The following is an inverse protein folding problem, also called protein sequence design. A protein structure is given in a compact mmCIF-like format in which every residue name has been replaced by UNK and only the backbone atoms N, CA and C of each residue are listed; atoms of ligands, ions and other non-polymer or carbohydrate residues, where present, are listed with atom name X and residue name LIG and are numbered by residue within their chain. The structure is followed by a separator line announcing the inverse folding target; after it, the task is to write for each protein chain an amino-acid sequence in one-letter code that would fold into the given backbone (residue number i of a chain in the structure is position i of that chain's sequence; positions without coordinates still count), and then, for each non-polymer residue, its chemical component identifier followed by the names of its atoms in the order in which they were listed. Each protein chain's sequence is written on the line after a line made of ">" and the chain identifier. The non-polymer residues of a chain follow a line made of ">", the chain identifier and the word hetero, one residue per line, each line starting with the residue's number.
data_IF_351779209823
#
_entry.id   IF_351779209823
#
_cell.length_a   1.000
_cell.length_b   1.000
_cell.length_c   1.000
_cell.angle_alpha   90.00
_cell.angle_beta   90.00
_cell.angle_gamma   90.00
#
_symmetry.space_group_name_H-M   'P 1'
#
loop_
_entity.id
_entity.type
_entity.pdbx_description
1 polymer ?
#
# COMPACT_ATOMS: atom_id res chain seq x y z
N UNK A 1 1.77 17.40 -12.96
CA UNK A 1 0.59 17.73 -13.34
C UNK A 1 -0.03 19.10 -12.96
N UNK A 2 -0.83 20.02 -13.83
CA UNK A 2 -1.78 20.87 -13.59
C UNK A 2 -2.52 20.22 -13.89
N UNK A 3 -3.96 20.73 -12.75
CA UNK A 3 -4.99 20.78 -13.06
C UNK A 3 -5.98 21.95 -12.46
N UNK A 4 -7.21 22.12 -13.12
CA UNK A 4 -8.22 23.32 -13.12
C UNK A 4 -8.79 23.32 -11.82
N UNK A 5 -9.93 24.22 -11.03
CA UNK A 5 -10.82 24.18 -10.00
C UNK A 5 -11.71 23.30 -10.59
N UNK A 6 -12.15 23.44 -11.68
CA UNK A 6 -13.17 22.82 -12.54
C UNK A 6 -13.11 21.40 -12.30
N UNK A 7 -11.89 20.85 -13.07
CA UNK A 7 -11.53 19.52 -13.39
C UNK A 7 -11.46 18.73 -11.59
N UNK A 8 -11.15 19.21 -10.94
CA UNK A 8 -10.71 18.84 -9.43
C UNK A 8 -12.38 18.59 -8.88
N UNK A 9 -13.48 19.91 -9.19
CA UNK A 9 -14.57 20.07 -8.73
C UNK A 9 -15.27 18.75 -9.36
N UNK A 10 -14.95 18.72 -10.58
CA UNK A 10 -15.60 17.36 -11.41
C UNK A 10 -14.95 15.60 -11.01
N UNK A 11 -14.15 15.55 -10.69
CA UNK A 11 -13.21 14.46 -9.74
C UNK A 11 -14.16 14.60 -8.64
N UNK A 12 -14.14 15.39 -7.56
CA UNK A 12 -14.61 15.49 -6.19
C UNK A 12 -16.67 15.80 -6.13
N UNK A 13 -17.28 15.85 -6.92
CA UNK A 13 -18.36 15.75 -7.43
C UNK A 13 -18.57 17.55 -6.43
N UNK A 14 -17.91 18.25 -6.44
CA UNK A 14 -18.31 19.54 -5.74
C UNK A 14 -18.51 20.97 -6.83
N UNK A 15 -18.77 22.12 -5.90
CA UNK A 15 -19.12 23.29 -6.57
C UNK A 15 -17.70 24.01 -6.89
N UNK A 16 -17.33 24.95 -7.92
CA UNK A 16 -16.59 25.87 -8.02
C UNK A 16 -17.18 26.92 -7.49
N UNK A 17 -16.80 27.72 -6.47
CA UNK A 17 -17.02 29.26 -6.09
C UNK A 17 -15.51 30.23 -6.59
N UNK A 18 -15.71 31.09 -7.12
CA UNK A 18 -14.49 31.75 -7.59
C UNK A 18 -14.18 31.86 -8.88
N UNK A 19 -13.00 31.26 -9.57
CA UNK A 19 -12.58 31.24 -10.68
C UNK A 19 -12.17 29.72 -11.14
N UNK A 20 -12.97 29.06 -11.82
CA UNK A 20 -13.08 27.67 -12.37
C UNK A 20 -11.84 26.93 -13.10
N UNK A 21 -10.73 28.31 -13.58
CA UNK A 21 -10.19 27.84 -14.55
C UNK A 21 -8.41 28.20 -13.55
N UNK A 22 -8.70 28.43 -11.90
CA UNK A 22 -7.79 28.34 -11.31
C UNK A 22 -6.67 27.35 -11.24
N UNK A 23 -5.55 27.38 -11.94
CA UNK A 23 -4.46 26.19 -12.15
C UNK A 23 -4.00 25.80 -10.19
N UNK A 24 -4.02 24.40 -10.16
CA UNK A 24 -2.91 23.99 -8.98
C UNK A 24 -2.32 22.71 -9.53
N UNK A 25 -1.31 22.78 -9.58
CA UNK A 25 0.09 21.36 -9.25
C UNK A 25 0.76 21.08 -8.39
N UNK A 26 0.28 21.11 -6.73
CA UNK A 26 0.66 20.66 -5.72
C UNK A 26 -0.24 20.96 -4.95
N UNK A 27 0.20 20.32 -3.80
CA UNK A 27 -0.86 20.11 -2.23
C UNK A 27 -0.34 21.13 -1.68
N UNK A 28 -0.80 21.56 0.01
CA UNK A 28 -0.48 22.33 0.57
C UNK A 28 -1.26 21.76 2.09
N UNK A 29 -0.22 22.18 3.25
CA UNK A 29 -1.40 22.60 4.55
C UNK A 29 -1.96 24.21 4.34
N UNK A 30 -3.01 24.33 4.68
CA UNK A 30 -3.91 25.53 4.87
C UNK A 30 -2.53 26.96 5.15
N UNK A 31 -2.40 26.46 6.69
CA UNK A 31 -1.19 27.80 6.76
C UNK A 31 0.12 27.82 6.24
N UNK A 32 0.06 26.69 5.11
CA UNK A 32 1.62 26.85 3.89
C UNK A 32 0.76 27.31 2.36
N UNK A 33 -0.30 27.34 2.76
CA UNK A 33 -0.40 27.33 0.96
C UNK A 33 -0.07 28.69 0.16
N UNK A 34 0.13 28.50 -0.94
CA UNK A 34 1.31 29.22 -1.96
C UNK A 34 0.38 29.18 -3.30
N UNK A 35 0.89 30.03 -4.10
CA UNK A 35 0.22 30.37 -5.86
C UNK A 35 0.44 28.91 -6.22
N UNK A 36 -1.09 28.44 -7.14
CA UNK A 36 -0.54 26.92 -7.43
C UNK A 36 -0.73 25.83 -6.75
N UNK A 37 -1.02 25.82 -5.57
CA UNK A 37 -1.54 25.23 -4.19
C UNK A 37 -3.01 24.69 -4.20
N UNK A 38 -2.86 23.49 -4.32
CA UNK A 38 -4.74 23.57 -3.29
C UNK A 38 -4.42 22.87 -1.92
N UNK A 39 -4.86 23.46 -1.50
CA UNK A 39 -5.37 23.14 0.13
C UNK A 39 -6.95 22.41 0.24
N UNK A 40 -7.30 22.18 1.89
CA UNK A 40 -8.66 21.87 2.08
C UNK A 40 -8.66 22.70 3.50
N UNK A 41 -9.96 22.68 3.83
CA UNK A 41 -11.00 23.27 5.50
C UNK A 41 -11.63 22.42 5.55
N UNK A 42 -11.66 21.34 6.27
CA UNK A 42 -12.42 20.22 7.40
C UNK A 42 -12.32 20.16 8.38
N UNK A 43 -11.59 20.62 9.66
CA UNK A 43 -11.94 21.10 11.14
C UNK A 43 -11.38 22.48 11.49
N UNK A 44 -12.62 23.31 11.86
CA UNK A 44 -13.00 24.49 12.28
C UNK A 44 -11.93 25.09 13.10
N UNK A 45 -10.78 24.26 14.03
CA UNK A 45 -9.18 24.78 14.49
C UNK A 45 -8.76 25.73 13.30
N UNK A 46 -9.05 25.61 12.41
CA UNK A 46 -8.05 26.20 11.13
C UNK A 46 -8.80 26.66 10.10
N UNK A 47 -9.86 27.31 10.59
CA UNK A 47 -10.74 28.49 10.23
C UNK A 47 -9.97 29.43 9.75
N UNK A 48 -9.05 30.18 10.61
CA UNK A 48 -8.77 31.52 10.62
C UNK A 48 -7.75 31.48 9.71
N UNK A 49 -6.94 30.20 8.89
CA UNK A 49 -6.31 30.04 7.95
C UNK A 49 -6.69 30.35 6.78
N UNK A 50 -8.18 30.59 6.35
CA UNK A 50 -8.61 30.38 4.88
C UNK A 50 -8.58 31.93 4.38
N UNK A 51 -8.50 33.05 5.82
CA UNK A 51 -8.20 34.30 5.38
C UNK A 51 -7.07 35.10 5.14
N UNK A 52 -5.98 34.29 5.20
CA UNK A 52 -4.27 34.25 5.09
C UNK A 52 -3.78 33.07 4.44
N UNK A 53 -4.30 32.36 3.94
CA UNK A 53 -3.73 31.14 3.17
C UNK A 53 -3.91 31.93 1.36
N UNK A 54 -2.51 31.49 1.21
CA UNK A 54 -2.02 31.93 -0.40
C UNK A 54 -2.55 30.86 -1.70
N UNK A 55 -3.11 30.13 -1.22
CA UNK A 55 -3.65 28.62 -1.68
C UNK A 55 -4.34 29.33 -2.81
N UNK A 56 -4.05 28.73 -4.50
CA UNK A 56 -4.92 29.14 -5.18
C UNK A 56 -6.50 28.86 -5.27
N UNK A 57 -6.60 27.37 -4.92
CA UNK A 57 -7.68 26.23 -4.25
C UNK A 57 -7.79 25.76 -3.22
N UNK A 58 -9.09 26.19 -1.99
CA UNK A 58 -9.11 25.68 -1.69
C UNK A 58 -10.34 24.43 -1.04
N UNK A 59 -10.59 22.99 -0.77
CA UNK A 59 -11.32 22.38 -0.59
C UNK A 59 -12.35 22.87 0.91
N UNK A 60 -13.66 23.10 0.95
CA UNK A 60 -14.02 23.32 1.63
C UNK A 60 -15.79 22.61 1.95
N UNK A 61 -16.28 22.37 3.19
CA UNK A 61 -17.64 21.73 3.60
C UNK A 61 -18.55 22.71 2.43
N UNK A 62 -19.84 22.63 2.00
CA UNK A 62 -20.39 22.88 1.36
C UNK A 62 -21.42 24.00 2.44
N UNK A 63 -21.27 24.00 3.74
CA UNK A 63 -21.94 24.52 4.16
C UNK A 63 -20.97 25.77 5.01
N UNK A 64 -19.52 25.88 4.30
CA UNK A 64 -18.54 27.11 4.59
C UNK A 64 -19.46 28.22 4.16
N UNK A 65 -19.90 29.06 4.94
CA UNK A 65 -19.73 30.61 4.36
C UNK A 65 -18.30 31.48 4.94
N UNK A 66 -17.90 32.38 4.54
CA UNK A 66 -16.89 32.84 4.65
C UNK A 66 -17.55 34.54 5.33
N UNK A 67 -16.68 34.69 6.60
CA UNK A 67 -17.68 35.74 7.14
C UNK A 67 -16.36 37.12 6.67
N UNK A 68 -15.37 36.81 6.29
CA UNK A 68 -14.55 37.71 5.38
C UNK A 68 -14.26 37.27 3.93
N UNK A 69 -13.49 38.59 3.40
CA UNK A 69 -13.04 38.22 1.81
C UNK A 69 -12.09 37.40 2.07
N UNK A 70 -12.13 36.64 1.12
CA UNK A 70 -11.29 35.82 0.71
C UNK A 70 -10.44 35.47 -0.49
N UNK A 71 -9.37 35.44 -1.15
CA UNK A 71 -8.47 35.79 -2.17
C UNK A 71 -8.48 33.97 -3.32
N UNK A 72 -8.38 33.03 -2.16
CA UNK A 72 -8.78 31.65 -2.11
C UNK A 72 -9.86 31.20 -3.26
N UNK A 73 -9.90 30.53 -4.75
CA UNK A 73 -11.04 29.93 -5.23
C UNK A 73 -11.53 28.59 -3.96
N UNK A 74 -12.56 28.37 -4.24
CA UNK A 74 -13.40 27.36 -3.20
C UNK A 74 -13.78 26.27 -4.18
N UNK A 75 -13.37 25.25 -3.72
CA UNK A 75 -14.59 23.70 -4.26
C UNK A 75 -15.27 23.30 -3.01
N UNK A 76 -16.66 23.84 -3.15
CA UNK A 76 -17.78 23.26 -2.32
C UNK A 76 -17.94 21.67 -2.45
N UNK A 77 -17.40 21.27 -1.25
CA UNK A 77 -18.15 19.32 -1.55
C UNK A 77 -18.90 19.11 -0.10
N UNK A 78 -19.26 17.77 -0.34
CA UNK A 78 -19.95 17.64 1.22
C UNK A 78 -19.55 17.49 1.92
N UNK A 79 -18.31 16.63 2.04
CA UNK A 79 -17.18 16.26 3.17
C UNK A 79 -16.06 17.05 2.48
N UNK A 80 -15.44 17.93 3.30
CA UNK A 80 -14.18 18.23 2.56
C UNK A 80 -12.93 17.55 3.27
N UNK A 81 -12.89 16.85 4.08
CA UNK A 81 -12.03 15.47 4.68
C UNK A 81 -11.95 14.34 3.77
N UNK A 82 -13.19 14.00 3.45
CA UNK A 82 -13.31 12.97 2.50
C UNK A 82 -12.89 13.37 1.10
N UNK A 83 -13.28 14.05 0.57
CA UNK A 83 -12.91 14.48 -0.91
C UNK A 83 -11.40 15.13 -0.71
N UNK A 84 -10.76 15.67 -0.03
CA UNK A 84 -9.21 15.50 0.25
C UNK A 84 -8.82 14.13 -0.11
N UNK A 85 -9.35 13.20 0.82
CA UNK A 85 -8.98 11.68 0.85
C UNK A 85 -9.10 10.86 -0.63
N UNK A 86 -10.05 11.26 -1.25
CA UNK A 86 -10.21 10.67 -2.78
C UNK A 86 -9.44 11.11 -3.69
N UNK A 87 -8.82 12.85 -3.56
CA UNK A 87 -7.96 13.48 -4.39
C UNK A 87 -6.55 12.97 -3.85
N UNK A 88 -6.23 12.52 -2.58
CA UNK A 88 -4.58 11.87 -2.41
C UNK A 88 -4.83 10.84 -3.08
N UNK A 89 -6.22 10.02 -3.35
CA UNK A 89 -5.96 8.67 -3.84
C UNK A 89 -5.34 8.59 -5.15
N UNK A 90 -6.23 9.43 -5.91
CA UNK A 90 -6.06 9.79 -7.13
C UNK A 90 -4.98 10.29 -7.40
N UNK A 91 -4.63 11.40 -7.04
CA UNK A 91 -3.49 12.04 -7.38
C UNK A 91 -1.72 10.76 -6.80
N UNK A 92 -1.73 9.93 -6.83
CA UNK A 92 -1.13 8.64 -5.89
C UNK A 92 -1.30 7.44 -6.99
N UNK A 93 -2.64 7.41 -7.40
CA UNK A 93 -2.63 6.28 -8.53
C UNK A 93 -2.03 7.12 -10.07
N UNK A 94 -2.49 8.50 -9.91
CA UNK A 94 -1.86 8.88 -11.45
C UNK A 94 -0.25 8.92 -11.43
N UNK A 95 0.46 8.93 -10.11
CA UNK A 95 1.65 9.08 -9.62
C UNK A 95 2.24 7.54 -9.78
N UNK A 96 1.69 6.94 -9.31
CA UNK A 96 1.87 5.18 -9.18
C UNK A 96 1.38 4.22 -10.30
N UNK A 97 0.91 5.19 -11.70
CA UNK A 97 0.24 4.17 -12.76
C UNK A 97 1.35 3.96 -14.19
N UNK A 98 2.68 3.87 -13.83
CA UNK A 98 3.61 3.28 -14.87
C UNK A 98 3.13 2.01 -15.25
N UNK A 99 3.30 1.97 -16.54
CA UNK A 99 3.56 0.88 -17.39
C UNK A 99 4.35 0.72 -18.40
N UNK A 100 4.68 -0.39 -18.66
CA UNK A 100 6.05 -1.26 -19.47
C UNK A 100 6.99 -1.85 -18.87
N UNK A 101 7.87 -2.18 -19.32
CA UNK A 101 8.98 -3.03 -19.04
C UNK A 101 10.19 -2.55 -19.41
N UNK A 102 10.75 -1.89 -18.23
CA UNK A 102 12.19 -1.61 -18.22
C UNK A 102 13.37 -2.31 -18.20
N UNK A 103 14.22 -1.51 -18.99
CA UNK A 103 15.38 -2.15 -19.35
C UNK A 103 16.01 -2.65 -18.40
N UNK A 104 17.14 -3.68 -18.41
CA UNK A 104 17.76 -4.86 -17.51
C UNK A 104 16.95 -5.15 -16.49
N UNK A 105 15.59 -5.11 -16.80
CA UNK A 105 15.22 -5.87 -15.87
C UNK A 105 14.52 -7.57 -16.75
N UNK A 106 14.47 -8.52 -15.91
CA UNK A 106 14.62 -9.89 -16.62
C UNK A 106 13.07 -10.92 -16.10
N UNK A 107 12.63 -11.48 -17.30
CA UNK A 107 11.27 -12.30 -17.12
C UNK A 107 11.69 -13.76 -17.75
N UNK A 108 11.43 -14.58 -16.78
CA UNK A 108 11.86 -16.00 -18.02
C UNK A 108 10.64 -16.21 -18.47
N UNK A 109 10.86 -17.10 -19.72
CA UNK A 109 9.94 -18.05 -20.52
C UNK A 109 8.88 -18.63 -19.83
N UNK A 110 7.47 -18.40 -20.48
CA UNK A 110 6.90 -18.78 -19.77
C UNK A 110 5.69 -18.49 -18.79
N UNK A 111 6.26 -17.01 -18.23
CA UNK A 111 5.37 -15.95 -17.46
C UNK A 111 4.35 -15.62 -18.42
N UNK A 112 3.36 -15.45 -17.36
CA UNK A 112 1.51 -14.91 -18.00
C UNK A 112 1.67 -14.21 -17.54
N UNK A 113 0.81 -12.69 -17.90
CA UNK A 113 0.90 -11.77 -17.55
C UNK A 113 0.12 -11.04 -18.39
N UNK A 114 -1.00 -10.22 -17.50
CA UNK A 114 -2.31 -9.65 -17.79
C UNK A 114 -2.01 -8.26 -18.63
N UNK A 115 -2.97 -7.01 -18.36
CA UNK A 115 -2.99 -5.91 -19.24
C UNK A 115 -2.29 -5.03 -18.06
N UNK A 116 -1.42 -3.91 -18.75
CA UNK A 116 -0.89 -2.89 -18.20
C UNK A 116 0.49 -3.23 -17.34
N UNK A 117 1.21 -3.97 -17.32
CA UNK A 117 2.14 -4.86 -16.91
C UNK A 117 3.10 -3.17 -16.46
N UNK A 118 3.75 -3.52 -15.40
CA UNK A 118 4.87 -2.50 -14.79
C UNK A 118 6.25 -3.05 -14.88
N UNK A 119 7.00 -3.34 -15.15
CA UNK A 119 8.35 -4.23 -14.62
C UNK A 119 9.31 -3.21 -14.56
N UNK A 120 9.84 -2.72 -13.04
CA UNK A 120 10.72 -1.69 -13.15
C UNK A 120 12.31 -2.53 -13.10
N UNK A 121 13.75 -1.93 -13.66
CA UNK A 121 14.83 -2.03 -13.84
C UNK A 121 15.18 -3.17 -13.14
N UNK A 122 16.06 -3.98 -13.01
CA UNK A 122 16.53 -5.21 -12.45
C UNK A 122 15.68 -6.02 -11.28
N UNK A 123 14.60 -5.74 -11.54
CA UNK A 123 13.82 -6.80 -11.07
C UNK A 123 13.97 -8.18 -12.02
N UNK A 124 13.64 -8.82 -11.06
CA UNK A 124 13.50 -11.03 -11.57
C UNK A 124 12.32 -11.36 -11.31
N UNK A 125 11.78 -12.01 -12.65
CA UNK A 125 10.85 -12.49 -12.24
C UNK A 125 10.78 -14.23 -12.96
N UNK A 126 10.49 -14.93 -12.23
CA UNK A 126 10.96 -16.45 -11.81
C UNK A 126 9.93 -17.52 -12.85
N UNK A 127 10.13 -18.65 -13.53
CA UNK A 127 9.45 -19.26 -14.21
C UNK A 127 8.21 -20.07 -13.98
N UNK A 128 7.01 -19.73 -14.42
CA UNK A 128 6.03 -20.27 -14.63
C UNK A 128 4.76 -19.55 -13.47
N UNK A 129 5.37 -18.14 -13.65
CA UNK A 129 4.61 -16.84 -12.92
C UNK A 129 3.72 -16.28 -13.44
N UNK A 130 2.86 -16.47 -13.08
CA UNK A 130 1.58 -15.48 -13.37
C UNK A 130 0.84 -13.95 -12.61
N UNK A 131 1.33 -13.43 -13.40
CA UNK A 131 0.63 -12.13 -12.92
C UNK A 131 -0.44 -11.62 -13.96
N UNK A 132 -1.55 -11.30 -12.89
CA UNK A 132 -3.00 -10.33 -13.03
C UNK A 132 -2.82 -9.13 -14.21
N UNK A 133 -3.69 -8.34 -14.34
CA UNK A 133 -3.97 -6.68 -14.96
C UNK A 133 -3.43 -5.69 -14.39
N UNK A 134 -2.90 -4.88 -14.52
CA UNK A 134 -2.17 -3.67 -13.33
C UNK A 134 -1.27 -3.68 -12.34
N UNK A 135 -0.52 -5.02 -12.50
CA UNK A 135 0.46 -5.30 -11.87
C UNK A 135 1.58 -4.33 -12.08
N UNK A 136 2.24 -3.68 -10.43
CA UNK A 136 3.40 -2.92 -10.56
C UNK A 136 4.41 -3.63 -9.73
N UNK A 137 5.29 -4.17 -10.84
CA UNK A 137 6.56 -4.27 -9.77
C UNK A 137 7.63 -3.51 -9.95
N UNK A 138 8.01 -2.33 -9.11
CA UNK A 138 9.19 -1.87 -9.20
C UNK A 138 10.49 -2.12 -8.99
N UNK A 139 11.63 -1.14 -9.36
CA UNK A 139 12.82 -1.77 -9.53
C UNK A 139 13.64 -2.77 -8.03
N UNK A 140 14.71 -3.78 -8.65
CA UNK A 140 15.28 -4.44 -7.62
C UNK A 140 14.45 -5.38 -6.92
N UNK A 141 13.41 -5.62 -7.51
CA UNK A 141 12.44 -6.71 -6.86
C UNK A 141 12.82 -8.31 -7.52
N UNK A 142 12.38 -9.21 -6.17
CA UNK A 142 12.68 -10.64 -7.19
C UNK A 142 10.91 -11.23 -7.10
N UNK A 143 10.83 -11.96 -8.22
CA UNK A 143 9.50 -12.79 -7.52
C UNK A 143 9.90 -14.27 -8.63
N UNK A 144 9.99 -14.94 -7.01
CA UNK A 144 10.23 -16.52 -7.32
C UNK A 144 9.52 -17.40 -8.13
N UNK A 145 10.01 -18.60 -8.49
CA UNK A 145 9.64 -19.68 -9.16
C UNK A 145 7.71 -20.02 -9.35
N UNK A 146 6.72 -20.14 -9.70
CA UNK A 146 5.28 -20.45 -9.65
C UNK A 146 4.63 -19.62 -8.57
N UNK A 147 4.91 -18.47 -8.89
CA UNK A 147 4.03 -17.17 -7.35
C UNK A 147 3.33 -16.99 -8.73
N UNK A 148 1.91 -16.48 -8.24
CA UNK A 148 0.35 -16.18 -8.59
C UNK A 148 0.34 -14.89 -7.66
N UNK A 149 -0.22 -13.93 -8.76
CA UNK A 149 -0.18 -12.52 -8.26
C UNK A 149 -1.41 -12.04 -8.93
N UNK A 150 -2.12 -12.00 -8.19
CA UNK A 150 -3.51 -11.11 -8.79
C UNK A 150 -3.71 -10.05 -9.35
N UNK A 151 -5.14 -9.07 -9.49
CA UNK A 151 -5.15 -7.86 -10.24
C UNK A 151 -4.73 -6.82 -9.16
N UNK A 152 -4.43 -5.60 -9.93
CA UNK A 152 -3.78 -4.31 -8.82
C UNK A 152 -2.80 -4.25 -7.79
N UNK A 153 -2.13 -4.92 -8.28
CA UNK A 153 -1.14 -5.63 -7.19
C UNK A 153 0.18 -4.20 -7.03
N UNK A 154 0.29 -3.75 -5.84
CA UNK A 154 1.51 -2.85 -6.30
C UNK A 154 2.60 -3.45 -5.17
N UNK A 155 4.09 -3.78 -6.04
CA UNK A 155 5.13 -4.70 -5.77
C UNK A 155 6.48 -3.51 -5.21
N UNK A 156 6.33 -2.79 -4.78
CA UNK A 156 7.50 -1.46 -4.05
C UNK A 156 8.75 -2.13 -4.25
N UNK A 157 9.87 -1.42 -4.69
CA UNK A 157 11.37 -1.26 -4.70
C UNK A 157 12.07 -2.06 -3.59
N UNK A 158 12.27 -3.31 -3.99
CA UNK A 158 13.25 -4.14 -3.46
C UNK A 158 12.79 -5.17 -2.58
N UNK A 159 11.21 -5.79 -2.90
CA UNK A 159 10.43 -6.50 -2.41
C UNK A 159 11.04 -7.76 -2.94
N UNK A 160 10.86 -8.91 -1.76
CA UNK A 160 11.02 -10.22 -2.42
C UNK A 160 9.98 -11.28 -2.08
N UNK A 161 9.68 -12.10 -3.43
CA UNK A 161 8.62 -12.95 -3.12
C UNK A 161 9.27 -14.39 -3.58
N UNK A 162 9.61 -14.96 -2.61
CA UNK A 162 9.82 -16.62 -2.97
C UNK A 162 8.84 -17.43 -3.58
N UNK A 163 9.27 -18.50 -4.28
CA UNK A 163 8.52 -19.74 -4.88
C UNK A 163 7.23 -19.84 -4.54
N UNK A 164 6.42 -20.48 -5.02
CA UNK A 164 4.65 -20.88 -4.87
C UNK A 164 3.84 -19.96 -3.72
N UNK A 165 4.40 -18.95 -3.54
CA UNK A 165 3.53 -17.58 -3.38
C UNK A 165 2.42 -16.98 -3.78
N UNK A 166 0.79 -17.54 -3.10
CA UNK A 166 0.26 -16.97 -3.69
C UNK A 166 -0.52 -15.42 -3.40
N UNK A 167 -0.30 -13.99 -4.28
CA UNK A 167 -0.97 -13.28 -3.82
C UNK A 167 -2.41 -12.63 -4.66
N UNK A 168 -3.27 -12.54 -3.68
CA UNK A 168 -4.68 -11.90 -4.00
C UNK A 168 -4.75 -10.87 -4.89
N UNK A 169 -5.64 -9.73 -5.24
CA UNK A 169 -5.87 -8.88 -5.71
C UNK A 169 -5.97 -7.33 -4.46
N UNK A 170 -5.89 -6.74 -5.57
CA UNK A 170 -5.68 -5.38 -4.75
C UNK A 170 -4.40 -4.79 -3.43
N UNK A 171 -3.76 -5.75 -4.06
CA UNK A 171 -2.50 -5.66 -2.46
C UNK A 171 -1.29 -4.65 -2.97
N UNK A 172 -0.82 -4.07 -1.57
CA UNK A 172 0.47 -3.37 -1.44
C UNK A 172 1.26 -3.92 -1.00
N UNK A 173 2.25 -4.07 -1.49
CA UNK A 173 3.63 -4.97 -1.04
C UNK A 173 4.59 -3.46 -0.64
N UNK A 174 5.36 -3.04 0.54
CA UNK A 174 5.78 -2.02 0.40
C UNK A 174 7.07 -2.49 0.52
N UNK A 175 8.37 -1.60 0.18
CA UNK A 175 9.62 -1.91 0.01
C UNK A 175 10.29 -3.08 1.17
N UNK A 176 11.43 -3.64 0.50
CA UNK A 176 12.01 -4.57 1.03
C UNK A 176 11.21 -5.60 1.94
N UNK A 177 10.10 -5.35 2.24
CA UNK A 177 9.70 -6.64 2.75
C UNK A 177 9.69 -8.55 1.54
N UNK A 178 9.65 -9.12 2.45
CA UNK A 178 10.09 -10.13 2.54
C UNK A 178 9.07 -11.44 2.66
N UNK A 179 8.61 -12.12 1.48
CA UNK A 179 7.32 -13.25 1.89
C UNK A 179 8.06 -14.21 1.32
N UNK A 180 7.95 -15.26 2.45
CA UNK A 180 8.02 -16.91 1.78
C UNK A 180 9.19 -17.41 2.33
N UNK A 181 10.44 -16.65 2.45
CA UNK A 181 11.48 -16.94 3.07
C UNK A 181 11.27 -18.24 4.21
N UNK A 182 12.44 -19.27 4.61
CA UNK A 182 12.01 -20.19 5.49
C UNK A 182 12.13 -19.80 6.83
N UNK A 183 10.93 -20.29 7.39
CA UNK A 183 11.02 -20.33 9.25
C UNK A 183 11.92 -20.87 9.86
N UNK A 184 11.72 -20.62 10.94
CA UNK A 184 12.84 -20.84 11.97
C UNK A 184 13.04 -22.19 12.28
N UNK A 185 13.06 -23.28 12.34
CA UNK A 185 12.64 -24.52 12.37
C UNK A 185 13.99 -24.83 12.14
N UNK A 186 14.32 -25.80 13.09
CA UNK A 186 15.62 -26.85 14.01
C UNK A 186 15.44 -27.39 14.50
N UNK A 187 16.24 -28.79 14.80
CA UNK A 187 16.15 -29.64 15.52
C UNK A 187 17.39 -30.11 16.28
N UNK A 188 17.50 -29.87 17.45
CA UNK A 188 19.17 -30.68 18.24
C UNK A 188 19.22 -31.96 17.86
N UNK A 189 20.40 -32.35 17.64
CA UNK A 189 20.74 -33.62 18.18
C UNK A 189 21.02 -34.13 19.68
N UNK A 190 21.63 -35.19 19.90
CA UNK A 190 22.31 -35.73 21.16
C UNK A 190 23.43 -34.92 22.11
N UNK A 191 23.74 -33.87 20.87
CA UNK A 191 25.13 -33.27 21.07
C UNK A 191 24.64 -31.79 21.38
N UNK A 192 23.29 -31.55 20.99
CA UNK A 192 23.06 -30.00 21.53
C UNK A 192 23.23 -29.25 19.87
N UNK A 193 23.39 -29.73 18.84
CA UNK A 193 24.21 -29.61 17.63
C UNK A 193 22.45 -29.26 16.64
N UNK A 194 21.69 -28.31 15.84
CA UNK A 194 21.13 -27.74 15.65
C UNK A 194 21.08 -28.20 14.14
N UNK A 195 20.03 -29.33 13.33
CA UNK A 195 19.85 -29.16 12.13
C UNK A 195 18.71 -28.61 11.54
N UNK A 196 19.14 -28.26 10.53
CA UNK A 196 17.69 -26.98 10.05
C UNK A 196 17.04 -28.25 9.14
N UNK A 197 15.61 -28.09 9.48
CA UNK A 197 13.95 -28.45 9.19
C UNK A 197 13.87 -27.95 8.00
N UNK A 198 13.72 -28.49 6.22
CA UNK A 198 13.29 -27.68 5.29
C UNK A 198 12.11 -27.13 5.70
N UNK A 199 11.93 -26.14 4.98
CA UNK A 199 10.47 -25.08 4.84
C UNK A 199 9.48 -25.77 3.53
N UNK A 200 8.77 -26.73 3.44
CA UNK A 200 8.12 -26.69 1.89
C UNK A 200 6.75 -26.14 1.57
N UNK A 201 6.27 -25.20 2.82
CA UNK A 201 5.18 -25.13 2.27
C UNK A 201 5.30 -23.77 1.59
N UNK A 202 3.85 -22.93 1.93
CA UNK A 202 4.06 -21.93 0.98
C UNK A 202 3.21 -20.82 1.71
N UNK A 203 3.15 -19.24 1.60
CA UNK A 203 2.60 -18.02 1.74
C UNK A 203 1.32 -17.78 0.46
N UNK A 204 0.21 -17.56 1.03
CA UNK A 204 -1.24 -17.03 1.04
C UNK A 204 -1.68 -15.78 1.31
N UNK A 205 -1.79 -14.93 1.01
CA UNK A 205 -2.09 -13.03 0.75
C UNK A 205 -3.31 -13.48 0.08
N UNK A 206 -4.71 -13.25 1.21
CA UNK A 206 -5.80 -12.76 0.04
C UNK A 206 -5.67 -11.48 0.02
N UNK A 207 -7.19 -11.17 -0.83
CA UNK A 207 -7.32 -9.71 -1.29
C UNK A 207 -6.99 -8.61 -0.75
N UNK A 208 -7.26 -7.23 -0.97
CA UNK A 208 -7.07 -6.45 -0.13
C UNK A 208 -6.08 -6.28 0.95
N UNK A 209 -4.44 -6.66 1.01
CA UNK A 209 -3.97 -6.96 2.02
C UNK A 209 -2.85 -5.55 1.92
N UNK A 210 -2.50 -4.85 2.53
CA UNK A 210 -1.51 -3.81 2.77
C UNK A 210 -0.38 -4.67 4.00
N UNK A 211 0.82 -4.51 3.40
CA UNK A 211 2.11 -5.26 3.72
C UNK A 211 3.36 -3.88 4.04
N UNK A 212 3.23 -3.60 5.22
CA UNK A 212 4.57 -2.30 5.78
C UNK A 212 6.05 -2.67 5.15
N UNK A 213 6.57 -1.93 5.09
CA UNK A 213 8.04 -2.26 4.66
C UNK A 213 8.88 -2.65 5.70
N UNK A 214 9.76 -3.49 5.09
CA UNK A 214 10.63 -4.50 5.93
C UNK A 214 10.17 -5.67 6.22
N UNK A 215 8.59 -6.17 6.46
CA UNK A 215 8.53 -7.03 7.21
C UNK A 215 8.89 -8.32 6.41
N UNK A 216 8.46 -9.19 7.10
CA UNK A 216 8.92 -10.91 7.10
C UNK A 216 8.20 -11.89 7.33
N UNK A 217 7.75 -12.57 6.12
CA UNK A 217 6.43 -13.68 6.87
C UNK A 217 6.68 -14.76 5.87
N UNK A 218 7.25 -15.53 7.04
CA UNK A 218 7.77 -17.56 6.82
C UNK A 218 6.86 -17.88 5.75
N UNK A 219 7.57 -18.93 5.21
CA UNK A 219 6.55 -19.94 4.71
C UNK A 219 6.32 -21.02 5.84
N UNK A 220 5.35 -21.81 5.56
CA UNK A 220 4.76 -22.66 6.36
C UNK A 220 5.78 -24.07 6.46
N UNK A 221 6.04 -24.56 7.71
CA UNK A 221 6.52 -25.61 6.99
C UNK A 221 6.37 -26.66 6.42
N UNK A 222 5.00 -26.82 6.14
CA UNK A 222 4.10 -27.72 5.49
C UNK A 222 2.62 -26.71 5.48
N UNK A 223 1.89 -27.07 4.27
CA UNK A 223 0.84 -26.33 3.92
C UNK A 223 1.26 -24.64 3.97
N UNK A 224 0.56 -23.83 4.58
CA UNK A 224 0.56 -22.56 4.26
C UNK A 224 0.82 -21.57 5.01
N UNK A 225 1.48 -20.27 5.17
CA UNK A 225 0.81 -19.13 6.29
C UNK A 225 -0.18 -18.20 5.57
N UNK A 226 -0.92 -18.13 6.48
CA UNK A 226 -1.80 -17.59 5.65
C UNK A 226 -2.67 -16.15 6.36
N UNK A 227 -2.53 -15.05 5.11
CA UNK A 227 -2.53 -13.96 5.87
C UNK A 227 -4.07 -13.57 4.66
N UNK A 228 -5.19 -13.15 5.55
CA UNK A 228 -6.90 -13.33 5.45
C UNK A 228 -7.05 -11.90 4.69
N UNK A 229 -8.09 -12.07 3.82
CA UNK A 229 -8.77 -10.40 3.16
C UNK A 229 -8.29 -9.48 4.08
N UNK A 230 -8.24 -8.17 3.96
CA UNK A 230 -7.73 -7.32 4.52
C UNK A 230 -7.69 -6.60 5.55
N UNK A 231 -6.41 -7.75 5.80
CA UNK A 231 -5.19 -7.41 7.05
C UNK A 231 -4.44 -6.34 6.48
N UNK A 232 -3.81 -5.33 7.32
CA UNK A 232 -3.28 -4.14 7.38
C UNK A 232 -2.02 -4.47 8.17
N UNK A 233 -0.99 -4.80 7.28
CA UNK A 233 0.62 -5.18 8.40
C UNK A 233 1.47 -3.64 8.16
N UNK A 234 1.57 -3.22 9.42
CA UNK A 234 2.70 -2.30 9.17
C UNK A 234 4.11 -2.01 9.36
N UNK A 235 4.87 -1.44 9.50
CA UNK A 235 6.13 -1.81 8.80
C UNK A 235 7.48 -2.48 9.87
N UNK A 236 8.33 -3.39 9.32
CA UNK A 236 9.02 -4.26 10.06
C UNK A 236 8.38 -5.59 11.56
N UNK A 237 7.40 -6.05 10.64
CA UNK A 237 6.29 -6.87 11.43
C UNK A 237 7.42 -8.34 10.96
N UNK A 238 7.30 -8.95 12.14
CA UNK A 238 7.76 -10.92 11.47
C UNK A 238 6.46 -11.92 11.99
N UNK A 239 6.22 -12.36 10.97
CA UNK A 239 5.25 -13.18 10.63
C UNK A 239 6.03 -14.68 10.43
N UNK A 240 6.17 -15.70 11.53
CA UNK A 240 6.64 -16.90 11.92
C UNK A 240 5.81 -17.91 10.72
N UNK A 241 6.42 -19.06 10.62
CA UNK A 241 5.42 -20.00 9.82
C UNK A 241 4.71 -20.41 10.46
N UNK A 242 3.35 -21.04 9.62
CA UNK A 242 2.06 -21.71 9.79
C UNK A 242 1.40 -20.58 10.34
N UNK A 243 1.31 -19.20 10.43
CA UNK A 243 0.72 -18.64 11.15
C UNK A 243 -0.15 -18.26 10.06
N UNK A 244 -1.65 -17.85 10.59
CA UNK A 244 -2.99 -17.35 10.13
C UNK A 244 -3.77 -16.14 10.94
N UNK A 245 -4.03 -14.99 9.90
CA UNK A 245 -4.43 -13.86 10.36
C UNK A 245 -5.70 -13.82 9.77
N UNK A 246 -6.38 -13.53 10.78
CA UNK A 246 -8.12 -13.60 10.19
C UNK A 246 -8.34 -12.01 9.94
N UNK A 247 -9.17 -12.16 9.06
CA UNK A 247 -9.69 -11.13 8.06
C UNK A 247 -9.59 -9.58 9.03
N UNK A 248 -9.77 -8.37 7.87
CA UNK A 248 -9.29 -7.06 8.17
C UNK A 248 -8.86 -6.49 10.24
N UNK A 249 -8.22 -7.32 10.21
CA UNK A 249 -7.36 -7.51 11.60
C UNK A 249 -5.73 -6.43 10.99
N UNK A 250 -5.58 -5.51 11.80
CA UNK A 250 -4.43 -4.50 12.20
C UNK A 250 -3.36 -4.80 12.92
N UNK A 251 -1.93 -4.79 12.39
CA UNK A 251 -0.81 -4.97 12.99
C UNK A 251 0.37 -3.74 12.85
N UNK A 252 0.27 -3.21 14.50
CA UNK A 252 1.24 -2.05 14.44
C UNK A 252 2.57 -2.46 14.54
N UNK A 253 3.97 -1.39 14.08
CA UNK A 253 4.83 -1.42 13.60
C UNK A 253 5.60 -2.19 14.63
N UNK A 254 6.94 -2.85 14.22
CA UNK A 254 7.43 -3.81 15.25
C UNK A 254 7.21 -5.14 15.93
N UNK A 255 6.08 -5.28 15.71
CA UNK A 255 5.47 -6.64 16.41
C UNK A 255 6.08 -8.04 16.24
N UNK A 256 6.12 -8.64 16.39
CA UNK A 256 6.00 -10.51 16.08
C UNK A 256 5.25 -11.33 16.48
N UNK A 257 4.75 -12.43 15.55
CA UNK A 257 3.74 -13.96 15.82
C UNK A 257 4.75 -14.99 15.59
N UNK A 258 4.79 -15.65 16.52
CA UNK A 258 5.29 -16.71 16.64
C UNK A 258 4.87 -17.87 15.91
N UNK A 259 5.40 -18.72 15.85
CA UNK A 259 4.93 -19.98 14.56
C UNK A 259 3.32 -20.54 14.78
N UNK A 260 2.73 -20.86 14.14
CA UNK A 260 1.33 -21.44 14.45
C UNK A 260 0.76 -20.57 14.94
N UNK A 261 0.64 -19.80 15.48
CA UNK A 261 0.05 -18.87 15.96
C UNK A 261 -1.40 -17.99 14.82
N UNK A 262 -2.58 -18.40 15.17
CA UNK A 262 -4.03 -17.91 15.09
C UNK A 262 -4.48 -16.99 15.84
N UNK A 263 -4.58 -15.84 14.46
CA UNK A 263 -5.09 -14.66 15.19
C UNK A 263 -6.43 -14.27 13.92
N UNK A 264 -7.47 -14.01 15.51
CA UNK A 264 -8.91 -13.78 15.01
C UNK A 264 -9.20 -12.44 13.99
N UNK A 265 -10.47 -12.43 13.70
CA UNK A 265 -10.74 -11.30 12.48
C UNK A 265 -10.59 -10.17 13.22
N UNK A 266 -10.42 -9.29 12.64
CA UNK A 266 -10.98 -7.73 13.40
C UNK A 266 -10.31 -7.85 14.30
N UNK A 267 -9.08 -7.80 14.72
CA UNK A 267 -7.69 -7.73 15.66
C UNK A 267 -7.35 -6.26 15.52
N UNK A 268 -7.37 -5.78 16.90
CA UNK A 268 -6.61 -4.18 16.79
C UNK A 268 -5.18 -4.36 17.34
N UNK A 269 -3.73 -4.69 17.25
CA UNK A 269 -2.83 -5.35 17.65
C UNK A 269 -1.68 -4.07 17.76
N UNK A 270 -1.43 -3.85 19.29
CA UNK A 270 -0.24 -2.32 18.87
C UNK A 270 1.02 -2.82 18.79
N UNK A 271 2.08 -1.68 18.73
CA UNK A 271 3.21 -1.76 17.91
C UNK A 271 4.13 -2.29 19.27
N UNK A 272 5.55 -3.45 18.87
CA UNK A 272 6.10 -3.71 19.53
C UNK A 272 5.61 -5.13 20.35
N UNK A 273 4.18 -5.55 19.75
CA UNK A 273 4.23 -6.91 20.76
C UNK A 273 4.82 -7.86 20.25
N UNK A 274 4.94 -8.59 21.26
CA UNK A 274 5.15 -10.11 20.68
C UNK A 274 3.88 -11.36 21.31
N UNK A 275 3.52 -11.69 19.97
CA UNK A 275 2.17 -12.78 20.32
C UNK A 275 3.20 -14.12 20.37
N UNK A 276 3.09 -14.96 21.32
CA UNK A 276 3.69 -16.42 21.69
C UNK A 276 2.68 -17.24 20.69
N UNK A 277 3.20 -18.43 20.72
CA UNK A 277 2.65 -19.32 19.64
C UNK A 277 2.54 -20.54 20.76
N UNK A 278 1.53 -21.53 20.15
CA UNK A 278 0.92 -22.63 20.70
C UNK A 278 0.59 -22.60 22.07
#
# INVERSE_FOLDING_TARGET
>A
MKFTAEQIAGILEGEVVGNPNAEVSKLSKIEEGEEGSLTFLANPKYINYIYTTKATVTIVNHTFVPEQEITTTLIKVEDAYAAFSKLLHFYNQVKLNKTGIEPQSFMCEGTKYGENLYLGSFSYVGQNVVLGNNVKIYPNSFIGDNVVIGDNVFIFAGAKIYSETVIGNNCTIHSGTIIGADGFGFVPNEEGIYSKVPQIGNVIIEDNVDIGANTTIDRATLGSTIIRQGVKLDNQIQIAHNVEIGKNTVIAAQSGVAGSTKIGESCMIGGQVGIAGH
#
